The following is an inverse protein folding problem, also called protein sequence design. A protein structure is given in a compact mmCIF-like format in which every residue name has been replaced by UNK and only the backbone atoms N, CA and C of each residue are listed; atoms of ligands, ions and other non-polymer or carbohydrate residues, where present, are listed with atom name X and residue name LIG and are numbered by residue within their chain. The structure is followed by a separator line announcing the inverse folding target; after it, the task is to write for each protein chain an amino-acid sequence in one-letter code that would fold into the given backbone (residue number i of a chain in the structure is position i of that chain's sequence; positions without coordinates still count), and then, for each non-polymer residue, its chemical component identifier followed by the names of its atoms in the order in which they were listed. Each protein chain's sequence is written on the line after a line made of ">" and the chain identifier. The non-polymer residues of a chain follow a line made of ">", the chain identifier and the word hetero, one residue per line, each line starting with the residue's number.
data_IF_200861072137
#
_entry.id   IF_200861072137
#
_cell.length_a   1.000
_cell.length_b   1.000
_cell.length_c   1.000
_cell.angle_alpha   90.00
_cell.angle_beta   90.00
_cell.angle_gamma   90.00
#
_symmetry.space_group_name_H-M   'P 1'
#
loop_
_entity.id
_entity.type
_entity.pdbx_description
1 polymer ?
#
# COMPACT_ATOMS: atom_id res chain seq x y z
N UNK A 1 -0.05 -20.78 -1.94
CA UNK A 1 -1.20 -20.70 -1.10
C UNK A 1 -2.35 -20.18 -1.83
N UNK A 2 -3.93 -20.94 -1.50
CA UNK A 2 -5.03 -20.24 -1.78
C UNK A 2 -5.50 -19.66 -0.65
N UNK A 3 -5.80 -18.37 -0.99
CA UNK A 3 -6.54 -17.34 0.10
C UNK A 3 -7.92 -16.98 -0.14
N UNK A 4 -8.58 -17.40 0.50
CA UNK A 4 -10.01 -17.59 -0.35
C UNK A 4 -10.72 -16.43 0.15
N UNK A 5 -11.25 -15.59 -1.14
CA UNK A 5 -12.18 -14.15 -1.22
C UNK A 5 -13.12 -14.33 -1.04
N UNK A 6 -14.29 -13.62 -0.38
CA UNK A 6 -15.64 -13.84 -0.46
C UNK A 6 -15.66 -13.14 -1.92
N UNK A 7 -16.87 -13.88 -2.57
CA UNK A 7 -17.49 -13.75 -3.73
C UNK A 7 -18.28 -12.45 -3.75
N UNK A 8 -18.86 -11.92 -3.02
CA UNK A 8 -19.48 -11.08 -3.15
C UNK A 8 -18.56 -9.64 -2.91
N UNK A 9 -17.54 -9.57 -2.27
CA UNK A 9 -16.53 -8.32 -2.23
C UNK A 9 -16.04 -8.48 -3.91
N UNK A 10 -15.90 -9.80 -4.69
CA UNK A 10 -15.41 -9.91 -5.81
C UNK A 10 -16.36 -9.10 -6.46
N UNK A 11 -17.27 -9.79 -6.71
CA UNK A 11 -18.51 -8.78 -7.61
C UNK A 11 -18.58 -7.81 -7.63
N UNK A 12 -18.55 -7.48 -6.07
CA UNK A 12 -18.52 -5.52 -6.01
C UNK A 12 -17.44 -4.77 -6.61
N UNK A 13 -16.34 -5.17 -6.26
CA UNK A 13 -15.23 -4.75 -7.03
C UNK A 13 -15.19 -4.53 -8.65
N UNK A 14 -15.55 -6.07 -9.10
CA UNK A 14 -15.58 -6.13 -10.95
C UNK A 14 -16.84 -4.69 -11.24
N UNK A 15 -17.94 -4.75 -10.28
CA UNK A 15 -18.91 -3.98 -10.26
C UNK A 15 -18.49 -2.33 -10.69
N UNK A 16 -18.14 -2.52 -9.61
CA UNK A 16 -17.39 -0.95 -9.46
C UNK A 16 -16.30 0.07 -10.85
N UNK A 17 -15.50 -1.37 -10.80
CA UNK A 17 -14.52 -1.02 -11.73
C UNK A 17 -15.37 -1.25 -13.42
N UNK A 18 -16.04 -1.65 -13.61
CA UNK A 18 -16.45 -1.11 -15.00
C UNK A 18 -17.46 -0.02 -15.09
N UNK A 19 -18.19 -0.05 -13.85
CA UNK A 19 -18.98 0.88 -14.10
C UNK A 19 -18.24 2.32 -14.11
N UNK A 20 -16.95 2.28 -13.45
CA UNK A 20 -15.99 3.47 -13.46
C UNK A 20 -16.00 3.67 -15.05
N UNK A 21 -15.33 2.97 -16.12
CA UNK A 21 -15.31 2.73 -17.46
C UNK A 21 -16.90 2.92 -17.93
N UNK A 22 -18.12 2.70 -17.76
CA UNK A 22 -18.93 2.68 -18.60
C UNK A 22 -19.14 1.53 -19.15
N UNK A 23 -18.54 0.20 -19.21
CA UNK A 23 -18.60 -0.78 -19.61
C UNK A 23 -18.78 -2.29 -19.16
N UNK A 24 -20.10 -1.71 -18.39
CA UNK A 24 -20.96 -2.65 -17.42
C UNK A 24 -21.41 -3.99 -18.42
N UNK A 25 -22.09 -3.95 -19.90
CA UNK A 25 -22.18 -5.11 -20.56
C UNK A 25 -21.26 -5.92 -21.35
N UNK A 26 -19.95 -5.32 -20.93
CA UNK A 26 -18.90 -5.94 -22.02
C UNK A 26 -18.06 -7.33 -20.85
N UNK A 27 -18.62 -8.92 -21.73
CA UNK A 27 -18.33 -9.46 -20.88
C UNK A 27 -16.94 -10.48 -21.21
N UNK A 28 -16.55 -9.88 -22.29
CA UNK A 28 -14.83 -9.99 -22.65
C UNK A 28 -14.04 -9.31 -21.24
N UNK A 29 -14.18 -7.80 -21.34
CA UNK A 29 -13.35 -7.07 -20.38
C UNK A 29 -13.63 -7.64 -18.79
N UNK A 30 -14.96 -7.63 -18.78
CA UNK A 30 -15.49 -8.32 -16.95
C UNK A 30 -14.57 -9.60 -16.79
N UNK A 31 -13.96 -10.79 -17.79
CA UNK A 31 -13.57 -11.37 -17.20
C UNK A 31 -12.13 -11.23 -17.09
N UNK A 32 -11.40 -10.15 -17.93
CA UNK A 32 -10.26 -9.76 -17.20
C UNK A 32 -9.97 -9.02 -15.82
N UNK A 33 -10.94 -7.91 -15.99
CA UNK A 33 -11.00 -7.30 -14.54
C UNK A 33 -11.34 -8.36 -13.35
N UNK A 34 -12.25 -9.46 -13.30
CA UNK A 34 -12.04 -10.33 -12.50
C UNK A 34 -10.85 -11.36 -12.01
N UNK A 35 -10.01 -11.30 -13.43
CA UNK A 35 -8.48 -11.88 -12.81
C UNK A 35 -7.71 -10.97 -12.34
N UNK A 36 -7.62 -9.73 -12.54
CA UNK A 36 -6.99 -8.50 -12.21
C UNK A 36 -7.72 -8.56 -10.08
N UNK A 37 -8.82 -8.12 -9.79
CA UNK A 37 -9.58 -7.68 -9.13
C UNK A 37 -9.04 -9.24 -8.10
N UNK A 38 -9.19 -10.44 -8.61
CA UNK A 38 -8.84 -11.57 -7.83
C UNK A 38 -7.61 -11.36 -7.13
N UNK A 39 -6.58 -11.28 -8.21
CA UNK A 39 -5.25 -11.33 -7.65
C UNK A 39 -5.15 -10.13 -6.73
N UNK A 40 -5.64 -8.89 -6.94
CA UNK A 40 -5.47 -7.90 -6.02
C UNK A 40 -5.86 -7.80 -4.73
N UNK A 41 -7.14 -8.81 -4.75
CA UNK A 41 -7.41 -8.55 -3.33
C UNK A 41 -6.93 -9.86 -2.60
N UNK A 42 -6.08 -10.80 -3.02
CA UNK A 42 -5.36 -12.06 -2.74
C UNK A 42 -4.42 -11.23 -2.06
N UNK A 43 -3.71 -10.15 -2.76
CA UNK A 43 -2.41 -9.76 -2.37
C UNK A 43 -2.80 -8.81 -1.51
N UNK A 44 -3.28 -8.20 -1.36
CA UNK A 44 -4.20 -7.30 -0.32
C UNK A 44 -4.42 -7.95 1.13
N UNK A 45 -4.95 -9.42 1.04
CA UNK A 45 -5.35 -10.43 2.20
C UNK A 45 -4.00 -10.54 2.60
N UNK A 46 -3.07 -11.23 1.90
CA UNK A 46 -1.94 -11.48 2.24
C UNK A 46 -0.86 -10.79 2.89
N UNK A 47 -0.88 -9.49 2.81
CA UNK A 47 -0.12 -8.23 3.23
C UNK A 47 -0.96 -8.08 4.20
N UNK A 48 -2.32 -7.80 4.54
CA UNK A 48 -3.15 -7.48 5.81
C UNK A 48 -2.87 -8.59 6.90
N UNK A 49 -2.84 -10.13 6.67
CA UNK A 49 -2.59 -11.01 7.41
C UNK A 49 -0.56 -11.01 7.62
N UNK A 50 -0.41 -10.88 6.91
CA UNK A 50 1.43 -10.16 7.65
C UNK A 50 1.44 -9.41 8.21
N UNK A 51 0.90 -8.01 8.02
CA UNK A 51 0.95 -7.38 9.24
C UNK A 51 0.26 -7.31 10.50
N UNK A 52 -0.55 -7.98 10.45
CA UNK A 52 -1.88 -8.42 11.53
C UNK A 52 -0.15 -9.64 12.35
N UNK A 53 -0.12 -10.61 11.38
CA UNK A 53 1.02 -11.25 12.56
C UNK A 53 2.50 -10.72 12.57
N UNK A 54 2.95 -9.64 12.15
CA UNK A 54 4.01 -9.29 13.04
C UNK A 54 4.00 -7.96 13.44
N UNK A 55 2.86 -7.84 14.10
CA UNK A 55 2.24 -6.37 15.01
C UNK A 55 2.71 -5.12 14.31
N UNK A 56 2.87 -4.84 13.13
CA UNK A 56 3.41 -3.70 12.88
C UNK A 56 2.44 -2.18 13.46
N UNK A 57 2.94 -1.93 14.33
CA UNK A 57 2.43 -0.80 15.21
C UNK A 57 3.30 0.35 14.35
N UNK A 58 1.97 1.40 14.11
CA UNK A 58 2.91 3.03 13.38
C UNK A 58 3.76 3.71 14.44
N UNK A 59 4.65 4.16 14.42
CA UNK A 59 5.03 5.00 16.19
C UNK A 59 4.83 6.51 15.08
N UNK A 60 4.97 7.49 16.03
CA UNK A 60 4.53 8.61 16.10
C UNK A 60 5.98 9.31 15.22
N UNK A 61 6.87 8.67 14.91
CA UNK A 61 8.07 8.85 14.45
C UNK A 61 7.77 8.82 12.99
N UNK A 62 7.67 8.28 12.31
CA UNK A 62 7.51 7.13 11.22
C UNK A 62 5.87 7.67 10.46
N UNK A 63 4.72 8.02 11.38
CA UNK A 63 3.75 9.10 10.79
C UNK A 63 3.99 10.39 10.58
N UNK A 64 5.27 11.02 11.15
CA UNK A 64 5.53 12.31 11.28
C UNK A 64 6.44 12.89 10.35
N UNK A 65 7.34 11.64 9.90
CA UNK A 65 8.57 11.20 8.85
C UNK A 65 7.61 11.05 7.35
N UNK A 66 6.23 10.37 7.23
CA UNK A 66 5.71 10.12 6.02
C UNK A 66 5.35 11.67 5.73
N UNK A 67 4.23 12.30 7.12
CA UNK A 67 3.73 13.09 6.63
C UNK A 67 4.53 14.25 6.84
N UNK A 68 5.98 14.51 6.65
CA UNK A 68 6.81 15.23 6.22
C UNK A 68 7.03 15.60 4.90
N UNK A 69 7.72 13.92 4.60
CA UNK A 69 7.92 13.78 2.83
C UNK A 69 6.83 14.02 1.95
N UNK A 70 5.49 14.00 2.41
CA UNK A 70 4.07 13.96 1.62
C UNK A 70 4.05 15.69 1.56
N UNK A 71 3.84 16.49 2.54
CA UNK A 71 4.04 18.06 2.78
C UNK A 71 4.70 18.84 1.64
N UNK A 72 6.06 17.94 1.78
CA UNK A 72 6.78 18.06 0.92
C UNK A 72 6.48 17.98 -0.74
N UNK A 73 5.63 17.15 -1.13
CA UNK A 73 5.33 16.91 -2.45
C UNK A 73 4.48 17.79 -2.89
N UNK A 74 2.92 18.05 -2.24
CA UNK A 74 2.38 19.19 -2.56
C UNK A 74 2.64 20.45 -1.92
N UNK A 75 3.86 20.48 -1.37
CA UNK A 75 4.40 22.00 -1.57
C UNK A 75 3.79 22.85 -0.75
N UNK A 76 3.36 22.05 0.81
CA UNK A 76 2.46 22.50 1.85
C UNK A 76 3.90 21.97 3.00
N UNK A 77 3.64 23.14 4.23
CA UNK A 77 4.22 22.81 5.14
C UNK A 77 3.07 21.43 6.15
N UNK A 78 4.25 21.32 7.22
CA UNK A 78 3.48 19.42 7.72
C UNK A 78 2.40 19.89 8.59
N UNK A 79 2.49 21.31 8.99
CA UNK A 79 1.05 21.57 10.07
C UNK A 79 -0.19 22.00 8.96
N UNK A 80 0.12 22.39 7.74
CA UNK A 80 -1.14 22.53 7.07
C UNK A 80 -1.75 21.51 6.12
N UNK A 81 -0.89 20.47 5.85
CA UNK A 81 -0.49 19.11 5.40
C UNK A 81 -1.64 18.38 6.70
N UNK A 82 -1.40 18.17 7.68
CA UNK A 82 -2.25 17.72 8.98
C UNK A 82 -3.02 18.45 8.88
N UNK A 83 -3.51 19.49 8.99
CA UNK A 83 -5.13 19.82 9.17
C UNK A 83 -6.06 19.76 7.77
N UNK A 84 -5.40 19.63 6.80
CA UNK A 84 -5.86 19.45 5.55
C UNK A 84 -6.63 17.45 5.61
N UNK A 85 -5.87 17.06 6.02
CA UNK A 85 -6.19 15.47 6.42
C UNK A 85 -7.29 15.10 7.91
N UNK A 86 -6.89 15.84 8.37
CA UNK A 86 -8.01 15.95 9.62
C UNK A 86 -9.34 16.38 9.11
N UNK A 87 -9.12 17.90 8.54
CA UNK A 87 -10.59 18.35 7.98
C UNK A 87 -11.36 17.50 6.96
N UNK A 88 -10.68 16.88 6.31
CA UNK A 88 -10.89 15.70 5.54
C UNK A 88 -11.59 14.13 5.59
N UNK A 89 -10.95 13.76 7.00
CA UNK A 89 -11.57 13.07 7.56
C UNK A 89 -10.58 11.52 7.27
N UNK A 90 -9.46 12.32 6.67
CA UNK A 90 -8.31 11.45 5.97
C UNK A 90 -7.03 10.59 7.05
N UNK A 91 -7.17 10.98 7.76
CA UNK A 91 -6.06 10.63 8.64
C UNK A 91 -5.94 9.44 8.88
N UNK A 92 -6.78 8.19 9.07
CA UNK A 92 -6.91 7.17 9.47
C UNK A 92 -6.36 6.48 8.22
N UNK A 93 -6.74 6.81 6.93
CA UNK A 93 -6.03 6.08 5.50
C UNK A 93 -4.71 6.48 5.47
N UNK A 94 -4.21 7.60 6.00
CA UNK A 94 -3.00 7.71 6.41
C UNK A 94 -2.24 7.01 7.20
N UNK A 95 -2.59 6.50 8.32
CA UNK A 95 -2.10 5.49 9.13
C UNK A 95 -2.11 4.12 8.62
N UNK A 96 -3.22 3.71 7.67
CA UNK A 96 -3.05 2.52 7.48
C UNK A 96 -1.91 2.41 6.15
N UNK A 97 -1.53 3.40 5.40
CA UNK A 97 -0.68 3.41 3.94
C UNK A 97 0.79 3.02 4.97
N UNK A 98 1.01 3.90 6.17
CA UNK A 98 2.36 4.50 6.66
C UNK A 98 2.49 2.60 7.46
N UNK A 99 1.47 1.65 7.85
CA UNK A 99 1.20 0.76 8.31
C UNK A 99 1.44 -0.22 7.42
N UNK A 100 0.70 -0.60 5.95
CA UNK A 100 0.84 -1.26 4.89
C UNK A 100 2.71 -1.12 4.70
N UNK A 101 2.81 0.19 4.18
CA UNK A 101 4.34 0.17 3.72
C UNK A 101 5.56 -0.23 4.71
N UNK A 102 5.34 -0.15 6.41
CA UNK A 102 6.26 -1.06 7.61
C UNK A 102 5.98 -2.38 6.75
N UNK A 103 4.71 -3.05 7.14
CA UNK A 103 4.55 -4.24 6.85
C UNK A 103 4.78 -4.59 5.28
N UNK A 104 5.17 -4.27 4.44
CA UNK A 104 6.08 -4.81 2.89
C UNK A 104 7.83 -4.62 3.87
N UNK A 105 7.87 -3.31 4.33
CA UNK A 105 9.45 -3.48 4.59
C UNK A 105 9.84 -4.30 5.36
N UNK A 106 9.28 -5.32 6.56
CA UNK A 106 9.58 -6.23 7.50
C UNK A 106 9.62 -7.42 6.61
N UNK A 107 8.97 -7.56 5.20
CA UNK A 107 8.58 -9.12 4.18
C UNK A 107 9.92 -8.56 3.31
N UNK A 108 9.85 -7.71 2.70
CA UNK A 108 11.41 -7.55 2.08
C UNK A 108 12.59 -7.85 2.75
N UNK A 109 12.96 -8.16 4.12
CA UNK A 109 14.38 -7.96 4.82
C UNK A 109 14.21 -9.59 5.06
N UNK A 110 13.29 -10.17 4.14
CA UNK A 110 13.37 -12.14 4.49
C UNK A 110 13.41 -12.41 3.52
N UNK A 111 13.61 -11.40 2.11
CA UNK A 111 13.38 -12.56 1.03
C UNK A 111 14.60 -11.63 0.12
N UNK A 112 14.76 -12.72 -0.79
CA UNK A 112 16.13 -12.37 -1.48
C UNK A 112 15.48 -11.81 -2.54
N UNK A 113 16.13 -10.48 -2.98
CA UNK A 113 16.04 -9.66 -3.85
C UNK A 113 16.98 -9.68 -5.14
N UNK A 114 16.62 -10.29 -6.54
CA UNK A 114 17.20 -10.12 -7.41
C UNK A 114 17.05 -9.00 -8.74
N UNK A 115 18.20 -8.70 -8.85
CA UNK A 115 17.72 -7.74 -10.56
C UNK A 115 17.46 -8.70 -11.73
N UNK A 116 17.05 -7.73 -12.37
CA UNK A 116 16.66 -8.14 -13.62
C UNK A 116 17.92 -9.33 -14.27
N UNK A 117 19.18 -9.28 -14.27
CA UNK A 117 20.53 -9.95 -14.45
C UNK A 117 20.58 -11.56 -13.20
N UNK A 118 19.99 -11.41 -12.52
CA UNK A 118 19.68 -12.30 -11.53
C UNK A 118 20.74 -11.95 -10.37
N UNK A 119 21.24 -11.18 -10.15
CA UNK A 119 22.31 -10.58 -9.13
C UNK A 119 21.63 -10.22 -7.80
N UNK A 120 21.96 -10.64 -6.97
CA UNK A 120 21.32 -10.76 -5.22
C UNK A 120 21.59 -8.79 -5.28
N UNK A 121 20.22 -8.18 -4.71
CA UNK A 121 20.56 -6.31 -4.51
C UNK A 121 20.46 -6.66 -2.23
N UNK A 122 21.36 -5.45 -2.29
CA UNK A 122 21.17 -5.96 -0.62
C UNK A 122 20.38 -4.28 -0.52
N UNK A 123 18.91 -4.55 -0.11
CA UNK A 123 17.87 -3.34 0.04
C UNK A 123 18.68 -2.90 1.11
N UNK A 124 19.10 -3.11 2.10
CA UNK A 124 19.44 -2.27 3.26
C UNK A 124 20.75 -1.69 2.99
N UNK A 125 21.44 -1.66 2.12
CA UNK A 125 22.58 -0.48 1.68
C UNK A 125 21.87 0.81 0.33
N UNK A 126 20.61 0.53 0.56
CA UNK A 126 19.62 1.37 -0.49
C UNK A 126 19.13 2.47 0.31
N UNK A 127 18.83 2.22 1.78
CA UNK A 127 18.19 3.12 3.24
C UNK A 127 18.47 4.16 2.93
N UNK A 128 17.64 5.58 2.80
CA UNK A 128 17.98 6.86 3.26
C UNK A 128 19.23 6.84 4.42
N UNK A 129 20.32 7.65 3.78
CA UNK A 129 21.12 7.85 5.44
C UNK A 129 20.73 8.93 5.78
N UNK A 130 20.36 8.86 7.31
CA UNK A 130 20.29 9.76 8.33
C UNK A 130 21.60 11.28 7.56
N UNK A 131 20.41 12.63 7.42
CA UNK A 131 21.28 13.74 7.51
C UNK A 131 21.89 13.75 8.42
N UNK A 132 23.30 13.68 8.05
CA UNK A 132 24.22 13.95 9.46
C UNK A 132 23.62 15.38 10.19
N UNK A 133 23.87 15.22 11.47
CA UNK A 133 23.26 16.48 11.88
C UNK A 133 24.85 16.93 12.17
N UNK A 134 25.35 18.23 11.72
CA UNK A 134 26.37 19.11 11.79
C UNK A 134 26.13 20.23 12.88
#
# INVERSE_FOLDING_TARGET
>A
MDIPLPEGLVEEEIHAHLEGEGRLEDAEHRAEVNTEVRQSLKSSFLLDAIASAEKVEVTDAELSEYLMRSAMRYGMSPDEFTQQLVQSGNLTAVFSEVARAKAMATILERVQVKDASGKVVDLAALRPKPALED
#
